data_IF_530208137968
#
_entry.id   IF_530208137968
#
_cell.length_a   1.000
_cell.length_b   1.000
_cell.length_c   1.000
_cell.angle_alpha   90.00
_cell.angle_beta   90.00
_cell.angle_gamma   90.00
#
_symmetry.space_group_name_H-M   'P 1'
#
loop_
_entity.id
_entity.type
_entity.pdbx_description
1 polymer ?
#
# COMPACT_ATOMS: atom_id res chain seq x y z
N UNK A 1 -7.53 -13.58 -11.12
CA UNK A 1 -7.26 -13.92 -9.59
C UNK A 1 -7.26 -12.61 -9.08
N UNK A 2 -6.32 -12.42 -7.90
CA UNK A 2 -6.36 -11.17 -7.06
C UNK A 2 -6.64 -10.29 -7.54
N UNK A 3 -5.57 -9.47 -8.80
CA UNK A 3 -5.46 -8.39 -9.65
C UNK A 3 -7.08 -8.22 -10.19
N UNK A 4 -7.39 -9.16 -10.90
CA UNK A 4 -8.73 -8.59 -11.70
C UNK A 4 -9.81 -8.28 -10.68
N UNK A 5 -9.38 -8.55 -9.77
CA UNK A 5 -10.55 -8.08 -8.35
C UNK A 5 -10.19 -6.51 -8.34
N UNK A 6 -9.09 -6.27 -8.98
CA UNK A 6 -9.04 -4.26 -8.74
C UNK A 6 -8.20 -4.39 -7.47
N UNK A 7 -7.91 -5.31 -6.44
CA UNK A 7 -6.52 -5.35 -5.34
C UNK A 7 -5.29 -4.30 -6.26
N UNK A 8 -4.55 -3.38 -5.38
CA UNK A 8 -3.70 -2.58 -5.94
C UNK A 8 -2.18 -3.42 -5.65
N UNK A 9 -2.21 -4.57 -4.34
CA UNK A 9 -1.27 -4.97 -3.95
C UNK A 9 -1.68 -6.28 -2.65
N UNK A 10 -0.15 -6.58 -2.64
CA UNK A 10 -0.73 -7.66 -1.35
C UNK A 10 0.71 -6.89 -0.66
N UNK A 11 0.10 -7.62 0.66
CA UNK A 11 1.20 -7.80 1.96
C UNK A 11 0.97 -8.53 3.01
N UNK A 12 2.01 -9.11 3.01
CA UNK A 12 2.07 -10.61 3.62
C UNK A 12 3.13 -10.71 5.16
N UNK A 13 2.61 -10.85 6.21
CA UNK A 13 3.43 -10.70 6.91
C UNK A 13 4.38 -12.59 6.81
N UNK A 14 4.98 -13.07 6.14
CA UNK A 14 5.23 -14.50 5.87
C UNK A 14 5.75 -14.97 4.50
N UNK A 15 5.66 -15.42 3.72
CA UNK A 15 6.27 -16.10 2.55
C UNK A 15 5.43 -16.13 1.73
N UNK A 16 5.36 -16.19 0.68
CA UNK A 16 4.62 -16.22 -0.80
C UNK A 16 5.30 -17.01 -1.63
N UNK A 17 4.09 -18.15 -2.44
CA UNK A 17 4.91 -18.24 -3.66
C UNK A 17 4.58 -18.20 -5.05
N UNK A 18 4.85 -18.69 -6.01
CA UNK A 18 5.09 -18.33 -7.41
C UNK A 18 5.01 -16.95 -7.70
N UNK A 19 6.44 -16.72 -7.38
CA UNK A 19 7.31 -15.28 -7.70
C UNK A 19 7.30 -14.62 -9.00
N UNK A 20 7.46 -15.56 -9.71
CA UNK A 20 7.64 -15.27 -11.05
C UNK A 20 6.27 -15.10 -11.83
N UNK A 21 5.41 -15.47 -11.55
CA UNK A 21 3.75 -15.24 -11.95
C UNK A 21 3.46 -14.01 -11.31
N UNK A 22 3.69 -13.57 -9.97
CA UNK A 22 3.57 -12.33 -9.00
C UNK A 22 4.42 -11.00 -10.12
N UNK A 23 5.61 -11.55 -10.79
CA UNK A 23 6.34 -10.45 -11.20
C UNK A 23 5.81 -10.38 -12.54
N UNK A 24 5.42 -11.47 -13.25
CA UNK A 24 5.10 -11.71 -15.00
C UNK A 24 3.61 -10.21 -14.89
N UNK A 25 2.89 -10.67 -14.07
CA UNK A 25 1.35 -9.66 -13.87
C UNK A 25 2.04 -8.02 -13.28
N UNK A 26 3.21 -8.26 -12.87
CA UNK A 26 3.23 -6.70 -13.01
C UNK A 26 2.50 -6.59 -11.61
N UNK A 27 2.10 -7.29 -10.68
CA UNK A 27 1.60 -7.54 -9.39
C UNK A 27 2.53 -7.12 -8.17
N UNK A 28 2.40 -5.92 -7.43
CA UNK A 28 3.13 -5.64 -6.08
C UNK A 28 2.99 -6.66 -5.25
N UNK A 29 3.98 -7.68 -4.61
CA UNK A 29 3.71 -7.97 -3.31
C UNK A 29 4.59 -8.01 -2.21
N UNK A 30 4.53 -7.53 -1.47
CA UNK A 30 5.58 -7.59 -0.40
C UNK A 30 5.13 -8.44 0.97
N UNK A 31 6.00 -9.32 0.95
CA UNK A 31 6.64 -10.15 2.16
C UNK A 31 7.88 -10.48 2.40
N UNK A 32 8.10 -11.09 3.72
CA UNK A 32 9.08 -11.43 4.58
C UNK A 32 10.22 -12.54 3.32
N UNK A 33 9.12 -13.26 2.85
CA UNK A 33 10.21 -14.18 1.67
C UNK A 33 9.33 -14.66 0.37
N UNK A 34 9.92 -15.65 0.28
CA UNK A 34 9.40 -16.51 -0.84
C UNK A 34 9.36 -18.10 -0.16
N UNK A 35 8.42 -19.65 -0.70
CA UNK A 35 8.73 -21.00 -0.09
C UNK A 35 7.64 -21.39 -1.48
N UNK A 36 8.46 -22.78 -1.76
CA UNK A 36 7.91 -23.85 -2.63
C UNK A 36 6.76 -24.26 -1.88
N UNK A 37 6.60 -24.28 -0.43
CA UNK A 37 5.61 -24.47 0.29
C UNK A 37 3.99 -24.57 -0.09
N UNK A 38 2.96 -25.50 -0.28
CA UNK A 38 1.54 -24.39 -0.40
C UNK A 38 1.01 -24.33 1.24
N UNK A 39 0.68 -23.19 1.33
CA UNK A 39 0.06 -22.97 2.82
C UNK A 39 -1.51 -24.02 2.74
N UNK A 40 -1.98 -24.54 4.46
CA UNK A 40 -3.67 -25.04 3.92
C UNK A 40 -4.66 -24.03 2.97
N UNK A 41 -5.35 -24.72 2.27
CA UNK A 41 -6.45 -24.44 1.59
C UNK A 41 -7.56 -23.93 2.44
N UNK A 42 -8.05 -24.69 3.22
CA UNK A 42 -8.95 -25.00 4.46
C UNK A 42 -8.27 -24.33 6.13
N UNK A 43 -8.26 -22.90 6.06
CA UNK A 43 -7.48 -22.97 6.89
C UNK A 43 -8.79 -22.13 8.03
N UNK A 44 -8.64 -21.47 9.58
CA UNK A 44 -9.61 -20.53 9.80
C UNK A 44 -8.84 -19.11 9.19
N UNK A 45 -9.76 -18.21 8.79
CA UNK A 45 -9.06 -16.62 8.45
C UNK A 45 -10.29 -15.78 8.59
N UNK A 46 -9.97 -14.71 8.81
CA UNK A 46 -11.23 -13.68 8.93
C UNK A 46 -10.66 -12.69 7.66
N UNK A 47 -11.62 -11.55 7.60
CA UNK A 47 -11.78 -10.53 6.48
C UNK A 47 -12.23 -9.56 7.27
N UNK A 48 -11.48 -8.59 7.13
CA UNK A 48 -12.10 -6.93 7.69
C UNK A 48 -11.70 -6.78 9.07
N UNK A 49 -10.71 -7.31 9.54
CA UNK A 49 -10.32 -7.12 10.91
C UNK A 49 -8.87 -6.59 10.64
N UNK A 50 -8.84 -5.89 11.84
CA UNK A 50 -7.16 -5.49 12.59
C UNK A 50 -6.19 -6.68 12.57
N UNK A 51 -5.09 -6.79 11.74
CA UNK A 51 -4.01 -7.63 11.42
C UNK A 51 -2.47 -6.59 11.69
N UNK A 52 -1.62 -7.42 12.36
CA UNK A 52 -0.86 -6.89 13.06
C UNK A 52 0.13 -7.74 11.43
N UNK A 53 1.30 -6.83 11.44
CA UNK A 53 1.78 -6.76 10.02
C UNK A 53 2.76 -6.45 10.26
N UNK A 54 4.62 -7.42 10.25
CA UNK A 54 5.66 -6.24 10.35
C UNK A 54 5.74 -5.26 11.98
N UNK A 55 5.09 -5.87 13.11
CA UNK A 55 5.08 -5.20 14.21
C UNK A 55 4.05 -4.10 14.04
N UNK A 56 3.38 -3.69 13.45
CA UNK A 56 2.41 -2.42 13.09
C UNK A 56 0.99 -3.58 13.33
N UNK A 57 0.46 -2.59 13.72
CA UNK A 57 -1.32 -3.05 13.87
C UNK A 57 -1.82 -2.39 12.57
N UNK A 58 -2.60 -2.76 12.01
CA UNK A 58 -3.20 -2.34 10.43
C UNK A 58 -4.57 -2.21 10.39
N UNK A 59 -5.60 -1.43 10.40
CA UNK A 59 -7.01 -1.36 10.69
C UNK A 59 -7.14 -1.67 9.44
N UNK A 60 -8.80 -1.95 9.07
CA UNK A 60 -9.59 -1.76 7.97
C UNK A 60 -9.74 -0.18 7.52
N UNK A 61 -9.50 -0.11 6.43
CA UNK A 61 -9.66 1.47 5.75
C UNK A 61 -8.48 2.16 6.30
N UNK A 62 -7.19 1.82 6.92
CA UNK A 62 -6.29 2.38 6.56
C UNK A 62 -5.25 2.56 5.47
N UNK A 63 -4.72 3.62 5.36
CA UNK A 63 -3.95 3.80 4.20
C UNK A 63 -2.60 3.53 4.40
N UNK A 64 -2.26 2.48 3.28
CA UNK A 64 -0.80 2.41 2.97
C UNK A 64 -0.01 2.22 1.97
N UNK A 65 1.14 2.93 2.34
CA UNK A 65 1.97 3.11 0.66
C UNK A 65 3.26 2.02 0.82
N UNK A 66 3.25 1.80 -0.02
CA UNK A 66 4.53 0.54 0.07
C UNK A 66 4.91 1.03 -1.85
N UNK A 67 6.91 1.18 -1.18
CA UNK A 67 7.60 1.12 -2.51
C UNK A 67 8.55 0.07 -2.29
N UNK A 68 9.71 0.27 -3.00
CA UNK A 68 11.00 -0.30 -2.34
C UNK A 68 11.61 -0.13 -1.57
N UNK A 69 11.59 0.92 -0.88
CA UNK A 69 11.91 1.70 0.42
C UNK A 69 11.77 1.38 1.59
N UNK A 70 10.58 0.81 1.48
CA UNK A 70 9.52 0.05 2.62
C UNK A 70 8.01 0.39 2.86
N UNK A 71 7.12 0.18 3.77
CA UNK A 71 5.84 0.14 3.96
C UNK A 71 5.40 0.96 4.90
N UNK A 72 4.48 1.89 4.71
CA UNK A 72 4.05 2.86 5.75
C UNK A 72 3.04 3.38 5.80
N UNK A 73 2.12 2.77 6.87
CA UNK A 73 0.67 2.66 7.73
C UNK A 73 0.29 4.28 7.91
N UNK A 74 -0.42 4.56 7.30
CA UNK A 74 -1.57 5.95 7.98
C UNK A 74 -2.90 5.53 8.06
N UNK A 75 -2.93 5.52 9.69
CA UNK A 75 -4.34 5.13 10.34
C UNK A 75 -5.64 6.07 9.29
N UNK A 76 -6.49 5.74 9.57
CA UNK A 76 -7.47 6.10 8.17
C UNK A 76 -7.89 7.84 9.18
N UNK A 77 -7.95 7.76 10.34
CA UNK A 77 -8.16 9.51 11.07
C UNK A 77 -7.32 10.30 11.10
N UNK A 78 -6.04 9.56 10.75
CA UNK A 78 -4.84 11.08 10.52
C UNK A 78 -4.90 11.12 8.97
N UNK A 79 -5.28 10.60 7.61
CA UNK A 79 -4.97 10.57 6.28
C UNK A 79 -5.13 11.82 6.08
N UNK A 80 -6.06 12.97 5.97
CA UNK A 80 -5.99 14.28 6.12
C UNK A 80 -5.48 14.96 6.69
N UNK A 81 -4.70 14.98 7.89
CA UNK A 81 -3.48 15.66 8.42
C UNK A 81 -2.30 15.29 7.68
N UNK A 82 -1.45 14.25 7.28
CA UNK A 82 -0.63 14.02 6.35
C UNK A 82 -0.50 14.36 5.48
N UNK A 83 -1.84 14.59 4.27
CA UNK A 83 -1.96 15.27 3.22
C UNK A 83 -1.64 16.59 2.95
N UNK A 84 -2.36 17.46 4.09
CA UNK A 84 -2.08 18.53 4.17
C UNK A 84 -0.43 19.02 4.26
N UNK A 85 0.07 17.99 5.32
CA UNK A 85 1.75 17.92 5.73
C UNK A 85 2.50 18.06 4.72
N UNK A 86 2.35 16.72 3.59
CA UNK A 86 2.72 16.67 2.73
C UNK A 86 2.69 17.66 1.59
N UNK A 87 1.31 17.95 1.09
CA UNK A 87 1.47 18.84 0.31
C UNK A 87 2.35 20.48 0.92
N UNK A 88 2.11 21.02 1.99
CA UNK A 88 3.07 21.62 2.26
C UNK A 88 4.39 21.51 2.36
N UNK A 89 4.93 20.74 2.67
CA UNK A 89 6.28 19.66 2.77
C UNK A 89 6.60 19.76 1.14
N UNK A 90 6.23 19.73 0.32
CA UNK A 90 6.73 19.60 -1.16
C UNK A 90 6.59 21.16 -1.75
N UNK A 91 5.66 21.64 -1.36
CA UNK A 91 5.75 22.88 -1.76
C UNK A 91 7.26 24.05 -1.47
N UNK A 92 7.30 23.39 0.05
CA UNK A 92 8.66 23.97 0.67
C UNK A 92 9.90 23.83 -0.41
N UNK A 93 10.00 22.57 -0.64
CA UNK A 93 10.73 21.79 -0.74
C UNK A 93 11.07 21.94 -2.38
N UNK A 94 9.77 22.33 -3.27
CA UNK A 94 9.79 23.22 -4.91
C UNK A 94 10.50 24.58 -5.03
N UNK A 95 9.69 25.37 -3.79
CA UNK A 95 10.36 26.30 -3.81
C UNK A 95 11.89 27.21 -4.00
N UNK A 96 12.52 25.53 -2.89
CA UNK A 96 14.16 25.87 -3.03
C UNK A 96 14.59 25.43 -4.27
N UNK A 97 14.28 24.71 -5.28
CA UNK A 97 15.31 23.57 -6.39
C UNK A 97 15.08 24.14 -7.67
N UNK A 98 13.27 25.41 -7.75
CA UNK A 98 13.51 25.73 -9.25
C UNK A 98 12.38 26.59 -9.04
N UNK A 99 12.10 28.19 -9.06
CA UNK A 99 11.28 29.32 -9.06
C UNK A 99 10.16 28.77 -10.17
N UNK A 100 10.55 28.52 -11.31
CA UNK A 100 9.93 28.50 -12.23
C UNK A 100 9.63 27.22 -13.06
N UNK A 101 9.95 26.01 -12.73
CA UNK A 101 9.82 25.09 -13.16
C UNK A 101 8.30 24.25 -12.14
N UNK A 102 8.39 24.59 -11.24
CA UNK A 102 7.41 24.23 -9.95
C UNK A 102 5.89 24.40 -9.71
N UNK A 103 5.11 25.28 -10.55
CA UNK A 103 3.74 25.34 -10.34
C UNK A 103 3.12 24.76 -11.35
N UNK A 104 3.22 24.25 -12.92
CA UNK A 104 1.74 23.46 -13.25
C UNK A 104 2.40 22.13 -13.79
N UNK A 105 3.46 21.33 -12.98
CA UNK A 105 3.27 20.01 -12.97
C UNK A 105 3.10 19.25 -11.81
N UNK A 106 2.72 20.12 -10.98
CA UNK A 106 2.46 19.16 -9.84
C UNK A 106 0.70 19.35 -9.06
N UNK A 107 -0.20 20.49 -9.17
CA UNK A 107 -1.17 19.65 -8.36
C UNK A 107 -1.92 18.83 -9.13
N UNK A 108 -1.78 18.73 -10.80
CA UNK A 108 -2.56 17.51 -11.42
C UNK A 108 -2.38 16.57 -11.25
N UNK A 109 -0.83 15.72 -10.47
CA UNK A 109 -0.60 14.51 -10.29
C UNK A 109 -1.12 14.24 -8.91
N UNK A 110 -1.46 15.39 -8.15
CA UNK A 110 -1.36 15.47 -6.67
C UNK A 110 -3.02 14.86 -6.54
N UNK A 111 -3.90 15.79 -7.88
CA UNK A 111 -5.29 15.57 -7.39
C UNK A 111 -5.52 14.29 -7.95
N UNK A 112 -5.07 13.83 -9.05
CA UNK A 112 -5.24 12.93 -9.69
C UNK A 112 -4.71 11.65 -8.94
N UNK A 113 -3.99 11.66 -7.83
CA UNK A 113 -3.32 10.54 -7.05
C UNK A 113 -4.27 10.24 -6.08
N UNK A 114 -4.40 11.71 -5.54
CA UNK A 114 -6.03 12.00 -4.41
C UNK A 114 -7.30 11.39 -4.58
N UNK A 115 -7.37 11.87 -6.12
CA UNK A 115 -8.72 10.95 -6.38
C UNK A 115 -8.76 9.40 -6.69
N UNK A 116 -7.23 8.88 -6.74
CA UNK A 116 -7.54 7.68 -6.99
C UNK A 116 -7.28 6.95 -5.24
N UNK A 117 -6.55 7.63 -5.10
CA UNK A 117 -6.99 7.16 -3.40
C UNK A 117 -8.40 6.87 -2.95
N UNK A 118 -9.73 8.20 -3.29
CA UNK A 118 -10.73 8.77 -2.96
C UNK A 118 -11.62 7.42 -3.86
N UNK A 119 -11.50 6.87 -4.87
CA UNK A 119 -11.84 6.24 -5.71
C UNK A 119 -11.80 4.98 -5.37
N UNK A 120 -11.25 4.61 -4.53
CA UNK A 120 -10.66 2.92 -4.32
C UNK A 120 -10.23 3.06 -2.88
N UNK A 121 -11.78 2.48 -2.45
CA UNK A 121 -11.49 1.40 -0.44
C UNK A 121 -10.56 0.54 -0.77
N UNK A 122 -9.34 1.30 -0.64
CA UNK A 122 -7.79 0.26 -0.65
C UNK A 122 -8.45 -0.69 0.44
N UNK A 123 -8.90 -2.09 -0.10
CA UNK A 123 -9.16 -3.33 0.64
C UNK A 123 -7.73 -3.87 0.60
N UNK A 124 -7.07 -3.82 1.92
CA UNK A 124 -5.88 -4.91 2.21
C UNK A 124 -6.35 -5.61 2.38
N UNK A 125 -5.95 -7.17 2.16
CA UNK A 125 -6.47 -8.00 2.38
C UNK A 125 -4.59 -8.91 2.80
N UNK A 126 -4.78 -8.63 4.34
CA UNK A 126 -3.55 -9.71 4.73
C UNK A 126 -3.82 -10.78 5.20
N UNK A 127 -2.93 -12.08 4.92
CA UNK A 127 -3.19 -13.19 5.29
C UNK A 127 -2.20 -13.13 5.87
N UNK A 128 -2.23 -13.27 7.60
CA UNK A 128 -1.07 -13.85 8.35
C UNK A 128 -1.23 -15.45 8.41
N UNK A 129 0.03 -15.82 7.96
CA UNK A 129 -0.11 -17.19 8.02
C UNK A 129 0.75 -17.10 9.70
N UNK A 130 0.27 -17.88 10.52
CA UNK A 130 0.90 -18.33 11.75
C UNK A 130 0.48 -20.41 11.64
N UNK A 131 2.03 -20.65 11.71
CA UNK A 131 2.47 -21.86 12.01
C UNK A 131 3.41 -22.26 10.65
#
# INVERSE_FOLDING_TARGET
AIAERGLRGLIVHGAYRDASEAKNAKFPIYATGTSTWSGPKLGPGEINVPVCCGGVIVHPGDVVCASGDGIVVVPRSYVKQVIDRLASARRAKVSQLDPAASVIAQDAALEKYFDEIKRHNLLVTLKSSFD
#
